data_IF_139271949490
#
_entry.id   IF_139271949490
#
_cell.length_a   1.000
_cell.length_b   1.000
_cell.length_c   1.000
_cell.angle_alpha   90.00
_cell.angle_beta   90.00
_cell.angle_gamma   90.00
#
_symmetry.space_group_name_H-M   'P 1'
#
loop_
_entity.id
_entity.type
_entity.pdbx_description
1 polymer ?
#
# COMPACT_ATOMS: atom_id res chain seq x y z
N UNK A 1 -10.71 -18.09 5.13
CA UNK A 1 -9.59 -17.15 6.35
C UNK A 1 -8.24 -16.84 5.87
N UNK A 2 -7.82 -15.92 5.62
CA UNK A 2 -6.71 -15.50 4.96
C UNK A 2 -5.23 -16.18 5.22
N UNK A 3 -5.13 -16.29 5.96
CA UNK A 3 -3.81 -17.40 6.50
C UNK A 3 -3.94 -18.65 6.21
N UNK A 4 -5.02 -19.46 5.69
CA UNK A 4 -5.18 -20.36 5.50
C UNK A 4 -4.87 -20.57 3.39
N UNK A 5 -4.72 -19.68 3.26
CA UNK A 5 -4.40 -19.80 1.65
C UNK A 5 -2.96 -19.98 1.08
N UNK A 6 -2.86 -20.25 0.39
CA UNK A 6 -1.40 -20.60 -0.27
C UNK A 6 -0.45 -19.46 -0.35
N UNK A 7 0.82 -19.02 -0.46
CA UNK A 7 1.39 -18.13 -0.58
C UNK A 7 1.93 -17.97 -2.06
N UNK A 8 2.10 -16.54 -3.04
CA UNK A 8 2.35 -16.74 -3.86
C UNK A 8 3.91 -16.16 -4.55
N UNK A 9 4.74 -16.03 -5.09
CA UNK A 9 5.55 -15.45 -5.70
C UNK A 9 5.32 -13.95 -5.96
N UNK A 10 5.75 -12.95 -4.97
CA UNK A 10 4.77 -11.41 -5.06
C UNK A 10 6.32 -10.46 -5.72
N UNK A 11 7.17 -10.73 -6.12
CA UNK A 11 8.95 -10.41 -6.54
C UNK A 11 8.47 -9.75 -7.53
N UNK A 12 7.57 -10.27 -8.56
CA UNK A 12 7.45 -8.81 -10.06
C UNK A 12 6.28 -8.70 -10.07
N UNK A 13 5.19 -8.57 -9.36
CA UNK A 13 3.89 -7.90 -9.13
C UNK A 13 3.80 -6.57 -9.56
N UNK A 14 3.20 -6.27 -10.75
CA UNK A 14 2.71 -5.02 -11.34
C UNK A 14 1.36 -4.77 -11.88
N UNK A 15 0.27 -5.57 -11.35
CA UNK A 15 -0.96 -5.53 -11.80
C UNK A 15 -1.70 -3.98 -12.63
N UNK A 16 -1.36 -3.16 -12.78
CA UNK A 16 -1.20 -1.78 -12.93
C UNK A 16 -0.20 -0.88 -13.52
N UNK A 17 0.50 -1.66 -14.32
CA UNK A 17 1.66 -0.48 -14.68
C UNK A 17 1.52 0.75 -15.16
N UNK A 18 0.95 1.23 -15.08
CA UNK A 18 0.81 2.61 -15.49
C UNK A 18 0.27 3.71 -14.39
N UNK A 19 0.08 2.83 -12.87
CA UNK A 19 0.40 3.62 -11.77
C UNK A 19 1.06 3.47 -10.79
N UNK A 20 1.67 4.10 -10.06
CA UNK A 20 2.77 3.94 -9.13
C UNK A 20 1.81 3.37 -8.09
N UNK A 21 1.99 2.35 -7.42
CA UNK A 21 1.66 1.92 -6.03
C UNK A 21 2.84 2.45 -4.87
N UNK A 22 1.24 2.75 -4.43
CA UNK A 22 1.59 2.75 -2.65
C UNK A 22 2.21 2.08 -1.80
N UNK A 23 2.81 2.53 -0.89
CA UNK A 23 3.64 1.26 0.14
C UNK A 23 2.93 2.33 1.83
N UNK A 24 2.95 1.35 2.10
CA UNK A 24 3.12 1.03 3.90
C UNK A 24 3.91 0.41 4.26
N UNK A 25 5.11 1.55 4.61
CA UNK A 25 6.36 0.48 4.63
C UNK A 25 7.34 0.63 6.02
N UNK A 26 7.67 -0.34 6.86
CA UNK A 26 7.59 -0.55 8.00
C UNK A 26 9.11 -0.84 8.07
N UNK A 27 9.62 -0.09 9.06
CA UNK A 27 11.54 -0.19 9.74
C UNK A 27 11.64 -1.36 10.17
N UNK A 28 11.12 -2.81 10.33
CA UNK A 28 11.23 -3.86 10.81
C UNK A 28 10.27 -4.62 9.89
N UNK A 29 10.39 -5.94 9.55
CA UNK A 29 9.77 -7.09 8.82
C UNK A 29 7.93 -6.90 9.20
N UNK A 30 7.49 -6.74 8.42
CA UNK A 30 5.63 -7.12 8.82
C UNK A 30 5.54 -7.82 10.39
N UNK A 31 5.06 -7.65 10.78
CA UNK A 31 4.68 -9.04 12.24
C UNK A 31 3.89 -9.93 11.02
N UNK A 32 4.24 -11.10 11.62
CA UNK A 32 3.64 -12.27 10.71
C UNK A 32 1.84 -12.42 11.31
N UNK A 33 0.99 -12.25 10.25
CA UNK A 33 -0.11 -12.16 10.38
C UNK A 33 -1.25 -11.01 10.17
N UNK A 34 -0.39 -9.06 10.70
CA UNK A 34 -0.71 -8.30 10.50
C UNK A 34 -1.63 -8.29 9.19
N UNK A 35 -1.02 -8.54 8.07
CA UNK A 35 -1.94 -8.52 6.60
C UNK A 35 -2.74 -9.43 6.51
N UNK A 36 -3.26 -10.34 6.74
CA UNK A 36 -4.50 -11.15 7.14
C UNK A 36 -5.44 -10.55 8.03
N UNK A 37 -5.07 -9.79 9.43
CA UNK A 37 -5.97 -9.25 10.28
C UNK A 37 -6.29 -7.61 9.28
N UNK A 38 -5.58 -7.14 8.79
CA UNK A 38 -6.30 -6.19 7.54
C UNK A 38 -7.11 -6.34 6.80
N UNK A 39 -6.51 -7.64 6.14
CA UNK A 39 -7.68 -8.34 5.21
C UNK A 39 -9.25 -8.73 5.88
N UNK A 40 -9.24 -9.42 7.02
CA UNK A 40 -10.19 -9.71 7.71
C UNK A 40 -10.78 -7.80 8.42
N UNK A 41 -10.40 -6.78 8.94
CA UNK A 41 -10.84 -6.09 9.19
C UNK A 41 -11.78 -5.34 8.21
N UNK A 42 -10.81 -5.08 6.80
CA UNK A 42 -11.36 -4.80 5.72
C UNK A 42 -13.07 -5.32 5.42
N UNK A 43 -12.76 -6.23 5.40
CA UNK A 43 -13.79 -7.43 4.88
C UNK A 43 -15.14 -7.48 5.84
N UNK A 44 -14.82 -6.92 7.13
CA UNK A 44 -15.70 -6.75 8.33
C UNK A 44 -16.13 -5.68 8.51
N UNK A 45 -16.05 -4.59 7.55
CA UNK A 45 -16.23 -3.03 8.00
C UNK A 45 -17.87 -3.58 7.68
N UNK A 46 -18.80 -2.46 8.90
CA UNK A 46 -20.38 -2.97 8.78
C UNK A 46 -21.35 -1.83 8.03
N UNK A 47 -20.30 -0.72 7.34
CA UNK A 47 -20.97 0.34 6.70
C UNK A 47 -21.08 -0.17 5.15
N UNK A 48 -19.63 0.02 4.65
CA UNK A 48 -19.52 -0.54 3.74
C UNK A 48 -18.52 -1.55 3.69
N UNK A 49 -18.78 -2.81 3.38
CA UNK A 49 -17.76 -4.43 3.77
C UNK A 49 -17.32 -4.17 2.18
N UNK A 50 -15.74 -4.17 2.28
CA UNK A 50 -15.02 -4.50 1.21
C UNK A 50 -15.41 -5.87 0.73
N UNK A 51 -15.65 -6.62 -0.59
CA UNK A 51 -15.58 -7.62 -0.84
C UNK A 51 -14.38 -8.18 -1.49
N UNK A 52 -14.26 -9.93 -1.17
CA UNK A 52 -13.29 -10.28 -2.57
C UNK A 52 -13.61 -10.36 -3.98
N UNK A 53 -13.04 -9.77 -5.30
CA UNK A 53 -13.18 -9.74 -6.28
C UNK A 53 -13.35 -11.29 -7.04
N UNK A 54 -11.95 -11.83 -7.03
CA UNK A 54 -11.62 -13.18 -7.38
C UNK A 54 -11.15 -13.95 -6.66
N UNK A 55 -11.01 -15.42 -7.47
CA UNK A 55 -10.94 -16.67 -6.88
C UNK A 55 -9.60 -16.59 -6.39
N UNK A 56 -8.20 -16.21 -7.21
CA UNK A 56 -6.92 -16.46 -7.13
C UNK A 56 -6.29 -15.60 -6.02
N UNK A 57 -6.96 -15.47 -4.71
CA UNK A 57 -6.27 -14.85 -3.65
C UNK A 57 -5.54 -15.77 -2.96
N UNK A 58 -4.38 -15.04 -2.29
CA UNK A 58 -3.10 -15.63 -1.54
C UNK A 58 -3.53 -15.28 -0.35
N UNK A 59 -2.52 -15.59 0.73
CA UNK A 59 -2.52 -15.33 2.19
C UNK A 59 -1.45 -13.65 2.52
N UNK A 60 -0.93 -13.69 0.78
CA UNK A 60 0.07 -12.58 1.27
C UNK A 60 -0.52 -11.64 -0.35
N UNK A 61 -1.67 -11.86 -0.66
CA UNK A 61 -1.94 -10.82 -2.34
C UNK A 61 -3.94 -10.86 -2.53
N UNK A 62 -4.47 -10.10 -2.60
CA UNK A 62 -5.72 -9.81 -2.32
C UNK A 62 -6.15 -8.86 -2.98
N UNK A 63 -7.44 -9.95 -3.89
CA UNK A 63 -7.90 -8.44 -4.99
C UNK A 63 -9.13 -8.08 -3.92
N UNK A 64 -9.45 -6.99 -3.62
CA UNK A 64 -10.56 -6.44 -3.12
C UNK A 64 -11.46 -5.05 -3.87
N UNK A 65 -12.80 -5.06 -3.59
CA UNK A 65 -13.95 -4.32 -4.03
C UNK A 65 -14.21 -3.44 -2.81
N UNK A 66 -14.03 -2.15 -3.32
CA UNK A 66 -14.36 -1.07 -2.18
C UNK A 66 -15.36 -0.26 -3.22
N UNK A 67 -17.02 -0.37 -2.48
CA UNK A 67 -17.93 0.54 -3.16
C UNK A 67 -17.94 1.81 -3.26
N UNK A 68 -17.12 2.40 -2.80
CA UNK A 68 -16.98 3.72 -2.46
C UNK A 68 -15.82 4.38 -3.73
N UNK A 69 -15.33 3.35 -4.32
CA UNK A 69 -13.95 4.15 -5.33
C UNK A 69 -14.73 4.11 -6.64
N UNK A 70 -14.10 4.81 -8.00
CA UNK A 70 -14.30 5.06 -8.99
C UNK A 70 -14.13 3.76 -9.86
N UNK A 71 -12.96 2.80 -9.90
CA UNK A 71 -12.66 1.88 -10.51
C UNK A 71 -12.48 0.91 -9.30
N UNK A 72 -13.57 0.15 -9.11
CA UNK A 72 -13.64 -1.24 -7.65
C UNK A 72 -12.58 -1.63 -7.27
N UNK A 73 -11.81 -2.14 -7.99
CA UNK A 73 -10.79 -3.34 -7.66
C UNK A 73 -9.33 -2.56 -7.13
N UNK A 74 -8.72 -2.89 -6.02
CA UNK A 74 -7.74 -2.69 -5.10
C UNK A 74 -6.93 -3.82 -5.39
N UNK A 75 -5.69 -3.96 -5.42
CA UNK A 75 -4.89 -5.41 -4.50
C UNK A 75 -3.61 -4.68 -3.74
N UNK A 76 -3.91 -5.76 -2.87
CA UNK A 76 -3.44 -5.85 -1.34
C UNK A 76 -2.47 -6.80 -1.56
N UNK A 77 -0.63 -6.51 -1.26
CA UNK A 77 0.05 -7.25 -1.30
C UNK A 77 1.27 -7.18 0.28
N UNK A 78 1.32 -8.18 0.53
CA UNK A 78 1.97 -8.49 1.68
C UNK A 78 3.37 -8.38 1.10
N UNK A 79 4.39 -7.61 1.43
CA UNK A 79 5.93 -8.10 1.50
C UNK A 79 6.43 -8.05 2.95
N UNK A 80 7.97 -8.59 2.63
CA UNK A 80 8.74 -8.23 3.90
C UNK A 80 8.81 -7.36 4.92
N UNK A 81 8.77 -6.21 4.38
CA UNK A 81 8.52 -4.73 5.24
C UNK A 81 7.57 -3.72 4.74
N UNK A 82 6.37 -3.95 4.07
CA UNK A 82 5.60 -3.01 3.46
C UNK A 82 4.54 -3.91 2.96
N UNK A 83 3.14 -3.52 3.33
CA UNK A 83 1.64 -3.63 2.35
C UNK A 83 1.76 -2.66 1.25
N UNK A 84 2.10 -3.52 0.46
CA UNK A 84 1.49 -2.48 -0.85
C UNK A 84 0.54 -2.79 -1.74
N UNK A 85 -0.13 -0.95 -2.16
CA UNK A 85 -1.50 -0.97 -2.37
C UNK A 85 -1.76 -0.67 -4.16
N UNK A 86 -2.21 -1.50 -4.49
CA UNK A 86 -2.04 -0.99 -6.36
C UNK A 86 -3.82 -0.52 -6.30
N UNK A 87 -3.70 0.28 -7.08
CA UNK A 87 -5.09 1.07 -7.54
C UNK A 87 -4.72 1.03 -9.37
N UNK A 88 -6.01 0.77 -9.87
CA UNK A 88 -5.94 0.84 -11.21
C UNK A 88 -6.11 2.01 -11.93
N UNK A 89 -6.75 3.30 -11.02
CA UNK A 89 -7.15 4.68 -11.53
C UNK A 89 -6.05 5.55 -9.91
N UNK A 90 -5.31 6.94 -10.51
CA UNK A 90 -4.77 6.97 -9.56
C UNK A 90 -5.91 8.28 -8.42
N UNK A 91 -7.05 7.99 -9.28
CA UNK A 91 -8.11 8.95 -7.56
C UNK A 91 -8.49 7.73 -6.73
N UNK A 92 -8.63 6.62 -6.38
CA UNK A 92 -9.04 5.61 -5.48
C UNK A 92 -7.91 5.27 -4.46
N UNK A 93 -6.42 5.99 -5.06
CA UNK A 93 -5.32 5.82 -3.75
C UNK A 93 -5.77 6.13 -2.45
N UNK A 94 -6.49 7.64 -2.65
CA UNK A 94 -6.78 8.31 -1.29
C UNK A 94 -7.54 7.28 -0.29
N UNK A 95 -8.86 7.33 -0.93
CA UNK A 95 -10.08 6.77 0.00
C UNK A 95 -9.10 5.10 0.60
N UNK A 96 -9.00 4.54 -0.94
CA UNK A 96 -8.12 3.05 -0.47
C UNK A 96 -7.24 3.03 1.01
N UNK A 97 -5.97 4.31 0.65
CA UNK A 97 -5.23 4.48 1.37
C UNK A 97 -5.76 4.54 3.06
N UNK A 98 -6.78 5.62 3.25
CA UNK A 98 -7.32 5.40 4.30
C UNK A 98 -8.04 4.50 5.19
N UNK A 99 -8.81 3.79 4.05
CA UNK A 99 -9.69 2.44 4.83
C UNK A 99 -8.16 1.76 4.91
N UNK A 100 -7.35 1.36 4.14
CA UNK A 100 -5.90 0.52 4.63
C UNK A 100 -5.48 0.60 6.02
N UNK A 101 -4.70 1.86 6.00
CA UNK A 101 -4.26 2.70 7.27
C UNK A 101 -4.82 2.27 8.65
N UNK A 102 -6.40 2.73 8.45
CA UNK A 102 -7.29 2.31 9.32
C UNK A 102 -7.60 1.13 9.67
N UNK A 103 -7.40 0.21 9.00
CA UNK A 103 -7.38 -1.00 8.90
C UNK A 103 -6.00 -1.58 9.90
N UNK A 104 -4.84 -1.01 9.43
CA UNK A 104 -3.52 -1.18 9.82
C UNK A 104 -3.80 -0.81 11.61
N UNK A 105 -4.09 0.28 11.83
CA UNK A 105 -4.11 0.73 13.00
C UNK A 105 -4.89 0.06 14.16
N UNK A 106 -6.36 -0.44 13.39
CA UNK A 106 -7.15 -1.76 14.17
C UNK A 106 -6.69 -2.88 14.43
N UNK A 107 -5.77 -2.87 13.39
CA UNK A 107 -5.11 -4.38 13.47
C UNK A 107 -3.73 -4.08 14.41
N UNK A 108 -3.09 -3.63 14.67
CA UNK A 108 -1.75 -3.00 15.28
C UNK A 108 -2.92 -3.06 17.00
N UNK A 109 -3.47 -2.55 16.95
CA UNK A 109 -3.90 -1.99 18.40
C UNK A 109 -4.74 -3.38 19.21
N UNK A 110 -5.43 -4.09 18.55
CA UNK A 110 -6.42 -4.93 18.75
C UNK A 110 -5.42 -6.87 18.79
N UNK A 111 -4.25 -6.38 18.11
CA UNK A 111 -3.45 -7.97 18.07
C UNK A 111 -1.97 -7.19 19.47
N UNK A 112 -2.40 -6.75 20.18
CA UNK A 112 -1.60 -6.14 21.05
C UNK A 112 0.26 -6.05 20.23
N UNK A 113 -0.10 -5.61 18.94
CA UNK A 113 1.12 -5.62 18.44
C UNK A 113 1.92 -3.98 18.40
N UNK A 114 1.67 -3.03 19.93
CA UNK A 114 1.39 -1.91 19.94
C UNK A 114 3.21 -1.68 19.56
N UNK A 115 4.01 -2.27 19.77
CA UNK A 115 5.39 -2.37 19.52
C UNK A 115 6.20 -2.26 18.41
N UNK A 116 4.88 -2.61 17.46
CA UNK A 116 5.06 -2.26 15.98
C UNK A 116 4.64 -1.43 15.29
N UNK A 117 6.21 -0.33 15.04
CA UNK A 117 5.74 0.94 14.71
C UNK A 117 4.91 0.61 13.47
N UNK A 118 4.24 2.54 13.50
CA UNK A 118 3.46 2.45 12.33
C UNK A 118 4.11 2.66 11.08
N UNK A 119 3.62 1.90 9.77
CA UNK A 119 4.01 2.27 8.88
C UNK A 119 4.33 3.72 8.28
N UNK A 120 5.11 4.19 7.69
CA UNK A 120 5.10 5.28 7.10
C UNK A 120 4.67 5.03 5.31
N UNK A 121 4.21 6.02 5.35
CA UNK A 121 3.93 6.25 3.43
C UNK A 121 5.12 6.38 2.96
N UNK A 122 5.22 5.54 1.71
CA UNK A 122 6.33 5.29 0.61
C UNK A 122 5.90 5.02 -0.50
N UNK A 123 6.65 5.14 -1.46
CA UNK A 123 6.61 4.84 -3.06
C UNK A 123 7.99 3.98 -3.26
N UNK A 124 7.95 3.12 -4.25
CA UNK A 124 9.44 2.50 -4.58
C UNK A 124 10.42 3.33 -5.27
N UNK A 125 11.39 2.80 -5.13
CA UNK A 125 12.59 4.20 -5.99
C UNK A 125 12.48 3.17 -7.81
N UNK A 126 12.34 4.16 -8.81
CA UNK A 126 12.43 4.10 -10.28
C UNK A 126 13.61 3.75 -10.79
N UNK A 127 14.39 3.79 -9.67
CA UNK A 127 15.99 4.35 -10.24
C UNK A 127 16.40 2.65 -10.79
N UNK A 128 15.67 1.52 -10.95
CA UNK A 128 16.25 0.25 -11.62
C UNK A 128 17.24 -0.63 -10.79
N UNK A 129 17.55 0.13 -9.80
CA UNK A 129 18.23 -1.00 -8.72
C UNK A 129 17.48 -1.25 -7.54
N UNK A 130 17.78 -2.40 -6.79
CA UNK A 130 17.00 -3.20 -5.84
C UNK A 130 16.22 -2.55 -5.29
N UNK A 131 15.47 -3.19 -4.50
CA UNK A 131 13.95 -2.47 -4.23
C UNK A 131 14.09 -2.47 -2.69
N UNK A 132 13.65 -0.48 -3.21
CA UNK A 132 14.06 0.07 -1.57
C UNK A 132 12.74 1.74 -1.54
N UNK A 133 12.29 2.10 -0.68
CA UNK A 133 11.57 3.17 -0.70
C UNK A 133 12.56 4.75 -1.19
N UNK A 134 11.68 5.63 -2.22
CA UNK A 134 12.03 6.73 -2.56
C UNK A 134 12.07 7.84 -1.22
N UNK A 135 12.76 8.67 -1.37
CA UNK A 135 12.41 9.95 -0.31
C UNK A 135 11.80 10.75 -1.14
N UNK A 136 10.72 11.43 -0.63
CA UNK A 136 9.89 12.31 -1.60
C UNK A 136 10.28 13.40 -0.43
N UNK A 137 10.44 14.48 -1.44
CA UNK A 137 10.67 15.90 -1.07
C UNK A 137 9.65 16.92 -1.64
N UNK A 138 9.63 18.04 -0.90
CA UNK A 138 8.77 18.78 -2.27
C UNK A 138 9.93 19.94 -2.32
N UNK A 139 9.65 20.51 -3.47
CA UNK A 139 10.64 21.43 -4.06
C UNK A 139 9.72 22.91 -4.33
N UNK A 140 9.93 23.39 -3.43
CA UNK A 140 9.62 24.70 -3.38
C UNK A 140 9.12 25.91 -4.62
N UNK A 141 10.05 25.70 -5.53
CA UNK A 141 10.72 26.33 -6.68
C UNK A 141 9.65 25.73 -7.66
N UNK A 142 9.41 24.61 -7.74
CA UNK A 142 8.21 24.17 -8.94
C UNK A 142 7.64 23.33 -8.82
N UNK A 143 6.62 23.62 -7.43
CA UNK A 143 5.18 23.20 -6.87
C UNK A 143 5.12 21.85 -7.27
N UNK A 144 5.55 21.23 -6.63
CA UNK A 144 6.21 20.08 -7.17
C UNK A 144 6.42 18.79 -5.66
N UNK A 145 6.10 17.47 -5.82
CA UNK A 145 7.21 16.52 -4.83
C UNK A 145 8.05 15.60 -5.92
N UNK A 146 9.02 15.61 -5.42
CA UNK A 146 10.25 15.01 -6.67
C UNK A 146 10.64 13.49 -6.02
N UNK A 147 10.65 12.34 -6.28
CA UNK A 147 11.51 11.44 -6.02
C UNK A 147 13.23 11.39 -5.88
N UNK A 148 13.66 11.19 -4.69
CA UNK A 148 14.99 10.81 -5.03
C UNK A 148 15.56 9.63 -4.30
N UNK A 149 16.29 9.23 -5.13
CA UNK A 149 16.83 7.80 -4.55
C UNK A 149 17.83 7.75 -3.13
N UNK A 150 18.14 6.53 -2.51
CA UNK A 150 19.00 6.97 -1.24
C UNK A 150 19.92 6.81 -1.56
N UNK A 151 19.96 5.71 -2.93
CA UNK A 151 21.70 5.39 -3.75
C UNK A 151 22.37 6.01 -4.37
N UNK A 152 21.52 6.49 -5.96
CA UNK A 152 22.27 7.51 -6.44
C UNK A 152 21.88 8.93 -6.37
N UNK A 153 21.23 9.53 -5.92
CA UNK A 153 20.21 10.66 -5.54
C UNK A 153 19.93 11.44 -6.82
N UNK A 154 20.10 10.76 -7.62
CA UNK A 154 19.09 11.15 -8.84
C UNK A 154 17.35 11.70 -8.26
N UNK A 155 16.96 12.98 -9.20
CA UNK A 155 16.01 12.97 -9.01
C UNK A 155 15.07 12.85 -10.35
N UNK A 156 13.57 12.14 -10.17
CA UNK A 156 12.65 11.60 -10.84
C UNK A 156 11.40 12.48 -10.72
N UNK A 157 10.93 12.71 -11.47
CA UNK A 157 9.35 13.71 -11.90
C UNK A 157 8.58 12.49 -10.72
N UNK A 158 7.51 13.12 -10.07
CA UNK A 158 6.50 12.39 -9.37
C UNK A 158 5.21 13.04 -10.68
N UNK A 159 4.06 12.50 -10.79
CA UNK A 159 3.17 12.63 -11.76
C UNK A 159 2.12 13.28 -10.39
N UNK A 160 1.85 14.48 -11.04
CA UNK A 160 0.97 15.40 -9.77
C UNK A 160 -0.11 14.64 -9.39
N UNK A 161 -0.52 13.57 -9.36
CA UNK A 161 -1.71 12.54 -9.00
C UNK A 161 -1.55 11.93 -8.09
N UNK A 162 -0.15 11.27 -7.92
CA UNK A 162 0.52 11.60 -6.57
C UNK A 162 0.92 12.08 -5.39
N UNK A 163 0.85 13.10 -5.78
CA UNK A 163 0.99 14.07 -4.70
C UNK A 163 0.24 14.26 -3.56
N UNK A 164 -0.86 13.85 -3.59
CA UNK A 164 -1.98 14.28 -2.51
C UNK A 164 -2.13 12.54 -1.98
N UNK A 165 -1.24 11.80 -2.11
CA UNK A 165 -1.44 10.50 -1.59
C UNK A 165 -0.41 10.81 0.03
N UNK A 166 0.58 11.27 -0.44
CA UNK A 166 1.35 11.25 0.94
C UNK A 166 1.16 12.70 2.04
N UNK A 167 0.64 13.57 1.66
CA UNK A 167 0.04 14.48 2.45
C UNK A 167 -1.50 14.94 2.51
N UNK A 168 -1.76 14.50 4.05
CA UNK A 168 -2.43 15.16 5.03
C UNK A 168 -2.03 15.44 5.81
N UNK A 169 -1.81 16.36 6.59
CA UNK A 169 -1.49 16.64 7.88
C UNK A 169 -2.76 16.72 8.74
#
# INVERSE_FOLDING_TARGET
MPALLPIMDVSNINPYPNTIPLLLYFESAIPMGLFCAVIVHLLSHKESPWKVVEESNFSNYFTLQCPDLLESDIILVEQLDCITVFCKVANDYIPAREAVEKAVDVAISKHKLSTCEKPKRAFYCPCGKERHAAIVSWLKTQLRYVFRCKINQESQKMATECLNWLDQR
#
